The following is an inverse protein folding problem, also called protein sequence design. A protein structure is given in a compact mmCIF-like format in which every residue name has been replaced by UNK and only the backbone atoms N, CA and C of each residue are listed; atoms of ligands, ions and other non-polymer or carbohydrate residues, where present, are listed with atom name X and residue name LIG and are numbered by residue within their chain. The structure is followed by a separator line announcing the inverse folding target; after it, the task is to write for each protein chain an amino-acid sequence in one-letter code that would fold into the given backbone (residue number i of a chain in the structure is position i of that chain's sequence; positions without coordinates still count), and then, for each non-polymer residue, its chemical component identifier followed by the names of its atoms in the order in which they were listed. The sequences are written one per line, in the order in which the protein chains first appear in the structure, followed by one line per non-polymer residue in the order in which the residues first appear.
data_IF_368075074893
#
_entry.id   IF_368075074893
#
_cell.length_a   1.000
_cell.length_b   1.000
_cell.length_c   1.000
_cell.angle_alpha   90.00
_cell.angle_beta   90.00
_cell.angle_gamma   90.00
#
_symmetry.space_group_name_H-M   'P 1'
#
loop_
_entity.id
_entity.type
_entity.pdbx_description
1 polymer ?
#
# COMPACT_ATOMS: atom_id res chain seq x y z
N UNK A 1 26.48 -4.39 -66.52
CA UNK A 1 24.85 -4.37 -66.24
C UNK A 1 24.50 -5.43 -68.14
N UNK A 2 23.49 -5.69 -67.57
CA UNK A 2 22.48 -6.50 -66.77
C UNK A 2 23.03 -7.67 -66.36
N UNK A 3 23.02 -8.68 -65.12
CA UNK A 3 21.72 -8.98 -64.78
C UNK A 3 20.71 -9.78 -65.15
N UNK A 4 20.85 -10.93 -64.93
CA UNK A 4 19.54 -12.20 -64.26
C UNK A 4 20.24 -13.58 -64.54
N UNK A 5 20.09 -13.70 -62.95
CA UNK A 5 20.33 -14.87 -62.22
C UNK A 5 19.37 -16.01 -62.53
N UNK A 6 19.21 -17.27 -62.56
CA UNK A 6 18.50 -18.36 -63.19
C UNK A 6 18.34 -18.88 -61.54
N UNK A 7 17.01 -18.57 -60.71
CA UNK A 7 16.14 -19.02 -59.64
C UNK A 7 15.08 -20.46 -60.18
N UNK A 8 15.48 -21.83 -59.41
CA UNK A 8 14.60 -22.78 -58.68
C UNK A 8 13.25 -22.26 -59.53
N UNK A 9 12.49 -24.01 -59.55
CA UNK A 9 11.51 -24.76 -59.81
C UNK A 9 10.84 -24.21 -58.77
N UNK A 10 9.71 -24.20 -58.39
CA UNK A 10 8.51 -23.97 -57.40
C UNK A 10 8.18 -25.86 -57.63
N UNK A 11 7.83 -26.13 -56.42
CA UNK A 11 6.84 -27.02 -56.21
C UNK A 11 6.22 -26.37 -54.49
N UNK A 12 4.84 -26.71 -53.73
CA UNK A 12 4.67 -27.56 -53.12
C UNK A 12 2.77 -28.12 -53.43
N UNK A 13 2.98 -29.52 -52.75
CA UNK A 13 2.23 -29.88 -53.03
C UNK A 13 1.40 -29.72 -51.43
N UNK A 14 -0.20 -29.68 -51.98
CA UNK A 14 -1.73 -30.38 -50.87
C UNK A 14 -2.07 -30.11 -49.58
N UNK A 15 -2.63 -29.12 -49.38
CA UNK A 15 -3.99 -29.13 -48.77
C UNK A 15 -3.47 -30.00 -47.20
N UNK A 16 -4.32 -29.61 -46.40
CA UNK A 16 -5.12 -29.91 -45.59
C UNK A 16 -5.74 -28.89 -44.09
N UNK A 17 -6.82 -27.94 -44.34
CA UNK A 17 -7.26 -27.51 -43.42
C UNK A 17 -7.49 -27.76 -42.38
N UNK A 18 -7.27 -27.76 -40.70
CA UNK A 18 -7.77 -27.85 -39.64
C UNK A 18 -7.79 -26.95 -38.75
N UNK A 19 -9.20 -26.59 -38.13
CA UNK A 19 -9.27 -25.71 -37.43
C UNK A 19 -8.94 -25.98 -35.57
N UNK A 20 -8.84 -24.86 -35.22
CA UNK A 20 -8.66 -24.88 -34.21
C UNK A 20 -7.97 -25.21 -32.96
N UNK A 21 -7.24 -24.87 -32.05
CA UNK A 21 -7.86 -24.15 -30.89
C UNK A 21 -6.78 -23.63 -30.05
N UNK A 22 -7.07 -22.41 -29.63
CA UNK A 22 -6.01 -21.64 -28.82
C UNK A 22 -5.72 -22.55 -27.67
N UNK A 23 -4.19 -22.53 -26.99
CA UNK A 23 -3.76 -22.39 -26.44
C UNK A 23 -3.16 -21.30 -25.55
N UNK A 24 -3.92 -20.76 -24.92
CA UNK A 24 -3.92 -19.24 -24.19
C UNK A 24 -3.03 -20.12 -22.75
N UNK A 25 -1.95 -20.40 -22.49
CA UNK A 25 -0.77 -20.82 -21.11
C UNK A 25 -0.88 -19.86 -20.70
N UNK A 26 -1.30 -18.84 -19.32
CA UNK A 26 -1.56 -18.29 -19.09
C UNK A 26 -1.34 -18.60 -17.72
N UNK A 27 -0.22 -19.32 -17.49
CA UNK A 27 0.89 -19.54 -15.88
C UNK A 27 0.66 -18.14 -15.43
N UNK A 28 -0.07 -17.20 -14.87
CA UNK A 28 0.16 -15.96 -13.86
C UNK A 28 0.02 -17.26 -12.76
N UNK A 29 1.02 -17.79 -12.21
CA UNK A 29 1.42 -18.15 -10.89
C UNK A 29 0.86 -16.64 -9.97
N UNK A 30 0.09 -16.66 -9.55
CA UNK A 30 -0.84 -15.40 -8.76
C UNK A 30 -0.03 -15.62 -7.68
N UNK A 31 0.81 -15.37 -7.27
CA UNK A 31 1.35 -15.24 -5.57
C UNK A 31 0.69 -15.06 -5.19
N UNK A 32 -0.55 -16.19 -3.84
CA UNK A 32 -1.07 -16.13 -3.10
C UNK A 32 -0.28 -15.07 -2.19
N UNK A 33 -0.07 -13.76 -2.19
CA UNK A 33 0.41 -12.76 -0.84
C UNK A 33 -0.70 -13.70 -0.27
N UNK A 34 -0.20 -14.31 1.10
CA UNK A 34 -0.42 -14.43 2.12
C UNK A 34 -1.55 -13.28 2.86
N UNK A 35 -2.84 -13.40 3.00
CA UNK A 35 -3.54 -12.53 3.68
C UNK A 35 -2.48 -12.21 5.11
N UNK A 36 -1.52 -11.51 5.48
CA UNK A 36 -1.38 -11.54 6.49
C UNK A 36 -2.15 -10.55 7.24
N UNK A 37 -3.15 -11.42 8.19
CA UNK A 37 -4.23 -10.92 8.83
C UNK A 37 -3.51 -9.71 9.67
N UNK A 38 -3.33 -8.34 8.91
CA UNK A 38 -2.95 -7.11 9.58
C UNK A 38 -3.31 -6.54 10.91
N UNK A 39 -3.24 -7.65 12.30
CA UNK A 39 -3.64 -7.23 13.25
C UNK A 39 -3.30 -5.59 14.01
N UNK A 40 -2.14 -5.49 13.55
CA UNK A 40 -1.61 -4.03 14.11
C UNK A 40 -0.94 -3.48 12.95
N UNK A 41 -1.69 -2.66 12.47
CA UNK A 41 -0.82 -1.69 11.70
C UNK A 41 0.00 -0.36 12.58
N UNK A 42 1.29 0.01 11.82
CA UNK A 42 2.41 0.70 12.71
C UNK A 42 3.39 2.02 11.68
N UNK A 43 2.88 2.95 12.20
CA UNK A 43 4.19 3.73 11.50
C UNK A 43 4.90 4.66 12.55
N UNK A 44 6.55 5.05 11.79
CA UNK A 44 7.10 5.81 13.08
C UNK A 44 6.57 7.07 12.67
N UNK A 45 6.55 7.99 13.07
CA UNK A 45 6.64 9.53 12.81
C UNK A 45 6.95 10.78 13.57
N UNK A 46 6.53 11.99 13.25
CA UNK A 46 6.94 13.16 13.12
C UNK A 46 5.99 14.34 12.98
N UNK A 47 4.81 14.03 13.71
CA UNK A 47 3.62 15.17 13.02
C UNK A 47 3.38 16.58 14.14
N UNK A 48 2.64 17.30 13.35
CA UNK A 48 2.41 18.67 14.00
C UNK A 48 1.04 18.75 13.67
N UNK A 49 0.60 19.21 15.52
CA UNK A 49 -0.36 19.12 15.79
C UNK A 49 -1.27 20.52 15.38
N UNK A 50 -2.68 20.52 14.65
CA UNK A 50 -3.01 21.74 14.57
C UNK A 50 -4.51 22.66 15.98
N UNK A 51 -4.83 20.97 16.39
CA UNK A 51 -6.12 21.22 17.11
C UNK A 51 -5.85 19.83 18.47
N UNK A 52 -5.98 20.19 19.70
CA UNK A 52 -6.29 18.88 19.95
C UNK A 52 -7.89 18.77 20.83
N UNK A 53 -8.22 17.98 20.70
CA UNK A 53 -9.92 17.96 20.90
C UNK A 53 -10.22 17.19 22.46
N UNK A 54 -10.18 16.68 23.56
CA UNK A 54 -10.40 15.99 24.82
C UNK A 54 -11.33 15.02 24.79
N UNK A 55 -10.69 14.15 24.81
CA UNK A 55 -11.55 13.12 24.93
C UNK A 55 -12.29 12.61 26.15
N UNK A 56 -11.25 12.23 27.46
CA UNK A 56 -11.57 12.21 28.69
C UNK A 56 -10.59 12.93 29.27
N UNK A 57 -10.25 12.15 30.73
CA UNK A 57 -9.70 13.23 31.58
C UNK A 57 -8.30 12.95 31.44
N UNK A 58 -7.67 11.92 30.92
CA UNK A 58 -6.79 11.65 30.34
C UNK A 58 -5.96 11.74 28.68
N UNK A 59 -6.62 11.53 27.81
CA UNK A 59 -6.70 11.03 26.52
C UNK A 59 -7.32 12.21 25.86
N UNK A 60 -7.09 12.69 24.63
CA UNK A 60 -6.91 13.49 23.68
C UNK A 60 -7.00 13.16 22.32
N UNK A 61 -8.03 13.57 21.58
CA UNK A 61 -7.47 13.43 19.95
C UNK A 61 -6.55 14.67 19.28
N UNK A 62 -5.21 14.41 18.73
CA UNK A 62 -4.79 15.51 18.52
C UNK A 62 -5.13 15.21 16.53
N UNK A 63 -5.60 16.26 16.07
CA UNK A 63 -5.40 16.59 14.80
C UNK A 63 -3.99 16.80 14.12
N UNK A 64 -4.21 16.33 13.19
CA UNK A 64 -2.59 16.71 12.68
C UNK A 64 -3.00 16.83 11.20
N UNK A 65 -1.63 18.31 10.71
CA UNK A 65 -1.85 19.02 10.31
C UNK A 65 -1.03 19.09 9.47
N UNK A 66 0.25 18.19 9.30
CA UNK A 66 1.72 18.23 8.84
C UNK A 66 2.51 17.06 9.26
N UNK A 67 3.66 16.67 8.68
CA UNK A 67 4.26 15.60 9.31
C UNK A 67 5.68 15.62 8.93
N UNK A 68 6.58 15.85 9.81
CA UNK A 68 8.10 16.07 9.22
C UNK A 68 8.95 15.21 8.79
N UNK A 69 8.70 13.62 9.72
CA UNK A 69 9.14 12.70 9.34
C UNK A 69 7.83 11.38 9.19
N UNK A 70 7.73 10.77 8.47
CA UNK A 70 6.69 9.05 8.48
C UNK A 70 7.47 8.17 7.88
N UNK A 71 7.57 7.14 8.89
CA UNK A 71 7.92 5.81 8.10
C UNK A 71 7.27 4.41 8.56
N UNK A 72 6.61 3.99 7.54
CA UNK A 72 5.84 2.81 7.38
C UNK A 72 6.62 1.67 7.29
N UNK A 73 7.71 1.64 7.68
CA UNK A 73 8.63 0.65 7.70
C UNK A 73 8.35 -0.68 8.55
N UNK A 74 7.26 -0.78 8.82
CA UNK A 74 6.68 -2.06 10.14
C UNK A 74 6.46 -3.05 9.07
N UNK A 75 6.05 -4.35 9.55
CA UNK A 75 5.43 -5.34 9.02
C UNK A 75 3.74 -4.86 8.15
N UNK A 76 3.03 -4.23 8.90
CA UNK A 76 1.88 -3.72 8.19
C UNK A 76 2.28 -2.12 8.68
N UNK A 77 2.10 -1.57 7.42
CA UNK A 77 2.07 -0.04 6.92
C UNK A 77 1.10 0.31 7.41
N UNK A 78 0.97 1.35 8.49
CA UNK A 78 -0.28 2.30 8.50
C UNK A 78 0.15 3.44 7.49
N UNK A 79 -1.38 3.88 7.07
CA UNK A 79 -1.34 4.80 5.96
C UNK A 79 -1.44 6.20 6.82
N UNK A 80 -0.36 7.53 6.15
CA UNK A 80 -0.08 8.41 6.23
C UNK A 80 -1.59 9.16 6.56
N UNK A 81 -2.44 9.78 5.04
CA UNK A 81 -3.52 9.88 5.01
C UNK A 81 -4.74 9.50 6.01
N UNK A 82 -4.50 8.43 6.41
CA UNK A 82 -5.55 8.13 7.80
C UNK A 82 -5.00 8.41 9.01
N UNK A 83 -3.87 8.96 9.09
CA UNK A 83 -3.09 9.06 10.52
C UNK A 83 -3.51 10.91 10.48
N UNK A 84 -3.98 11.27 8.96
CA UNK A 84 -3.89 13.12 8.92
C UNK A 84 -5.56 12.95 8.76
N UNK A 85 -6.57 12.45 8.39
CA UNK A 85 -7.87 12.40 8.18
C UNK A 85 -8.17 11.91 9.73
N UNK A 86 -7.89 10.76 10.13
CA UNK A 86 -9.06 10.44 11.90
C UNK A 86 -8.16 11.36 12.83
N UNK A 87 -6.62 11.77 12.61
CA UNK A 87 -6.33 12.50 13.59
C UNK A 87 -5.45 10.98 14.69
N UNK A 88 -4.74 11.72 15.92
CA UNK A 88 -4.12 10.32 16.32
C UNK A 88 -4.66 10.34 18.07
N UNK A 89 -5.15 9.44 18.67
CA UNK A 89 -5.11 10.02 19.97
C UNK A 89 -4.31 9.59 21.12
N UNK A 90 -3.89 10.53 22.05
CA UNK A 90 -2.67 10.53 22.56
C UNK A 90 -3.14 10.88 24.30
N UNK A 91 -2.16 10.60 25.30
CA UNK A 91 -2.15 11.30 26.30
C UNK A 91 -2.09 12.77 26.25
N UNK A 92 -3.17 13.96 26.30
CA UNK A 92 -2.90 14.99 26.23
C UNK A 92 -1.86 15.77 26.70
N UNK A 93 -1.26 15.17 27.65
CA UNK A 93 0.60 15.44 28.03
C UNK A 93 0.94 15.58 26.94
N UNK A 94 1.57 14.74 26.10
CA UNK A 94 2.18 13.76 25.15
C UNK A 94 2.84 15.76 23.91
N UNK A 95 1.82 16.10 23.98
CA UNK A 95 1.87 17.50 23.02
C UNK A 95 2.65 17.96 23.31
N UNK A 96 4.07 18.50 22.81
CA UNK A 96 5.13 19.37 23.08
C UNK A 96 4.71 20.23 21.99
N UNK A 97 4.85 21.76 22.25
CA UNK A 97 5.12 22.38 21.35
C UNK A 97 4.19 22.48 19.91
N UNK A 98 2.89 21.79 20.11
CA UNK A 98 2.41 21.77 18.74
C UNK A 98 2.98 20.24 17.78
N UNK A 99 3.52 20.06 18.85
CA UNK A 99 4.01 18.23 17.85
C UNK A 99 3.91 17.10 18.66
N UNK A 100 3.84 16.16 17.92
CA UNK A 100 3.81 14.44 18.64
C UNK A 100 5.06 13.56 17.71
N UNK A 101 5.74 13.04 18.62
CA UNK A 101 6.42 12.00 18.18
C UNK A 101 6.40 10.49 18.94
N UNK A 102 6.71 9.74 18.10
CA UNK A 102 6.45 8.16 18.59
C UNK A 102 6.34 7.21 16.94
N UNK A 103 5.53 6.29 17.70
CA UNK A 103 4.76 5.10 16.57
C UNK A 103 3.46 5.37 16.96
N UNK A 104 2.76 5.74 16.20
CA UNK A 104 1.39 5.60 15.42
C UNK A 104 0.96 4.05 14.73
N UNK A 105 -0.21 3.84 15.71
CA UNK A 105 -0.82 2.18 15.24
C UNK A 105 -2.16 2.12 15.62
N UNK A 106 -2.29 1.44 14.83
CA UNK A 106 -4.23 1.04 14.72
C UNK A 106 -4.43 -0.36 14.89
N UNK A 107 -5.09 -1.12 15.72
CA UNK A 107 -5.24 -2.40 16.14
C UNK A 107 -6.59 -2.77 15.56
N UNK A 108 -6.18 -3.03 14.21
CA UNK A 108 -7.55 -3.62 13.46
C UNK A 108 -8.22 -4.96 14.01
N UNK A 109 -7.65 -5.82 15.02
CA UNK A 109 -8.63 -6.78 15.97
C UNK A 109 -9.26 -6.11 17.07
N UNK A 110 -9.45 -4.71 17.31
CA UNK A 110 -10.41 -4.41 18.21
C UNK A 110 -11.37 -3.91 17.49
N UNK A 111 -11.89 -4.09 16.32
CA UNK A 111 -12.92 -3.20 15.66
C UNK A 111 -13.49 -2.36 15.76
N UNK A 112 -11.83 -1.40 16.03
CA UNK A 112 -11.67 0.45 16.56
C UNK A 112 -10.52 1.00 15.06
N UNK A 113 -11.26 1.92 14.61
CA UNK A 113 -10.28 2.67 13.27
C UNK A 113 -9.87 3.50 13.86
N UNK A 114 -9.93 4.00 15.26
CA UNK A 114 -8.60 4.83 15.60
C UNK A 114 -7.05 4.65 15.63
N UNK A 115 -6.79 5.39 15.81
CA UNK A 115 -4.97 5.39 15.77
C UNK A 115 -4.55 6.19 16.74
N UNK A 116 -3.52 5.34 16.98
CA UNK A 116 -3.00 6.02 19.06
C UNK A 116 -1.23 6.09 18.24
N UNK A 117 -0.86 7.11 19.63
CA UNK A 117 0.19 6.95 19.79
C UNK A 117 1.02 5.97 21.13
N UNK A 118 1.92 5.64 20.66
CA UNK A 118 2.85 4.62 21.59
C UNK A 118 3.35 5.25 22.74
#
# INVERSE_FOLDING_TARGET
MPVLENRASQKPKEKFMKKAVLALSVLMSVSSSFAQDCTLEEAQGIALVSSVEVLNETQCRAKINGVKMFSPAYNCPLSLDEVLVSGVIINCNRVHEGRIDGIFYRDNGKNDSNIYLY
#
